data_IF_181450330510
#
_entry.id   IF_181450330510
#
_cell.length_a   1.000
_cell.length_b   1.000
_cell.length_c   1.000
_cell.angle_alpha   90.00
_cell.angle_beta   90.00
_cell.angle_gamma   90.00
#
_symmetry.space_group_name_H-M   'P 1'
#
loop_
_entity.id
_entity.type
_entity.pdbx_description
1 polymer ?
#
# COMPACT_ATOMS: atom_id res chain seq x y z
N UNK A 1 13.81 -11.09 3.75
CA UNK A 1 14.61 -11.19 4.30
C UNK A 1 15.51 -13.02 4.33
N UNK A 2 16.51 -12.95 4.12
CA UNK A 2 17.04 -13.77 3.01
C UNK A 2 18.05 -14.82 4.15
N UNK A 3 18.39 -15.52 4.07
CA UNK A 3 19.31 -16.81 4.63
C UNK A 3 21.37 -16.33 4.51
N UNK A 4 21.67 -16.66 5.40
CA UNK A 4 23.04 -16.02 5.55
C UNK A 4 23.82 -16.88 6.12
N UNK A 5 24.33 -17.64 5.36
CA UNK A 5 25.65 -18.50 6.42
C UNK A 5 26.99 -17.79 6.24
N UNK A 6 27.79 -18.16 7.13
CA UNK A 6 29.44 -18.00 7.20
C UNK A 6 30.25 -18.56 6.36
N UNK A 7 31.12 -18.36 5.63
CA UNK A 7 32.45 -19.40 5.56
C UNK A 7 32.85 -19.92 6.19
N UNK A 8 32.80 -20.07 7.65
CA UNK A 8 33.17 -21.14 8.25
C UNK A 8 32.18 -22.25 8.56
N UNK A 9 31.03 -21.68 8.26
CA UNK A 9 29.54 -22.69 8.59
C UNK A 9 29.80 -23.88 7.09
N UNK A 10 29.61 -22.70 6.37
CA UNK A 10 29.82 -23.53 4.44
C UNK A 10 30.87 -24.33 4.49
N UNK A 11 32.13 -23.79 5.16
CA UNK A 11 33.65 -25.09 5.31
C UNK A 11 32.99 -26.08 5.84
N UNK A 12 32.09 -26.10 7.01
CA UNK A 12 31.47 -27.48 8.36
C UNK A 12 30.55 -28.40 7.17
N UNK A 13 29.91 -27.02 6.17
CA UNK A 13 28.58 -28.26 5.45
C UNK A 13 29.36 -28.87 4.08
N UNK A 14 30.92 -28.91 4.02
CA UNK A 14 31.69 -29.51 3.24
C UNK A 14 31.91 -28.75 2.01
N UNK A 15 31.65 -27.66 1.89
CA UNK A 15 32.09 -26.81 1.06
C UNK A 15 31.28 -26.69 -0.46
N UNK A 16 29.93 -26.99 -0.36
CA UNK A 16 29.49 -27.04 -1.32
C UNK A 16 29.50 -26.65 -2.33
N UNK A 17 29.18 -26.60 -3.66
CA UNK A 17 29.55 -25.55 -4.90
C UNK A 17 28.69 -24.85 -4.94
N UNK A 18 29.29 -23.49 -4.62
CA UNK A 18 28.48 -21.84 -5.12
C UNK A 18 27.96 -21.64 -6.32
N UNK A 19 26.62 -21.23 -6.96
CA UNK A 19 26.12 -20.16 -8.06
C UNK A 19 26.66 -19.25 -7.73
N UNK A 20 27.00 -18.17 -9.04
CA UNK A 20 26.79 -16.75 -9.28
C UNK A 20 25.88 -16.10 -9.49
N UNK A 21 25.50 -15.07 -8.86
CA UNK A 21 24.65 -14.27 -9.59
C UNK A 21 24.40 -13.16 -9.71
N UNK A 22 24.12 -11.81 -10.58
CA UNK A 22 23.78 -10.42 -10.33
C UNK A 22 23.13 -9.57 -9.24
N UNK A 23 22.57 -10.59 -8.52
CA UNK A 23 21.90 -9.53 -7.48
C UNK A 23 23.03 -8.87 -6.21
N UNK A 24 22.76 -8.26 -5.90
CA UNK A 24 22.99 -7.71 -4.69
C UNK A 24 22.34 -7.52 -3.42
N UNK A 25 23.12 -7.91 -2.24
CA UNK A 25 22.42 -8.72 -1.31
C UNK A 25 22.66 -7.27 -0.34
N UNK A 26 21.66 -6.42 0.06
CA UNK A 26 21.72 -5.43 0.79
C UNK A 26 20.99 -5.76 2.21
N UNK A 27 21.79 -5.28 3.47
CA UNK A 27 21.35 -4.65 4.42
C UNK A 27 19.91 -4.23 5.03
N UNK A 28 19.48 -3.62 5.76
CA UNK A 28 18.31 -3.00 6.22
C UNK A 28 18.54 -1.57 5.99
N UNK A 29 19.94 -1.22 6.50
CA UNK A 29 20.62 0.35 6.60
C UNK A 29 21.15 0.41 5.15
N UNK A 30 20.66 -0.12 4.08
CA UNK A 30 21.30 0.07 2.58
C UNK A 30 22.55 -0.32 2.39
N UNK A 31 23.42 -0.72 3.41
CA UNK A 31 24.95 -1.25 3.06
C UNK A 31 24.82 -2.25 2.25
N UNK A 32 25.74 -2.57 1.69
CA UNK A 32 26.21 -3.88 0.75
C UNK A 32 26.75 -4.93 1.55
N UNK A 33 26.01 -6.21 1.46
CA UNK A 33 26.36 -7.70 2.38
C UNK A 33 27.41 -8.03 0.89
N UNK A 34 28.68 -8.30 1.43
CA UNK A 34 29.63 -9.17 0.50
C UNK A 34 28.83 -10.59 0.70
N UNK A 35 28.83 -11.12 -0.53
CA UNK A 35 28.64 -12.78 -0.76
C UNK A 35 29.25 -13.16 -1.45
N UNK A 36 30.21 -14.25 -1.34
CA UNK A 36 31.19 -15.21 -2.10
C UNK A 36 29.74 -15.64 -3.42
N UNK A 37 28.81 -16.04 -3.06
CA UNK A 37 27.87 -16.72 -3.84
C UNK A 37 26.73 -17.25 -2.81
N UNK A 38 26.10 -18.30 -3.90
CA UNK A 38 24.85 -18.75 -3.40
C UNK A 38 24.79 -20.12 -3.69
N UNK A 39 23.43 -20.98 -2.53
CA UNK A 39 23.42 -21.83 -3.41
C UNK A 39 21.84 -22.46 -2.82
N UNK A 40 21.03 -23.15 -3.54
CA UNK A 40 19.94 -24.11 -3.52
C UNK A 40 20.01 -25.05 -2.22
N UNK A 41 19.09 -25.15 -1.33
CA UNK A 41 19.67 -26.44 -0.03
C UNK A 41 18.06 -26.53 0.25
N UNK A 42 17.73 -28.03 0.67
CA UNK A 42 17.04 -28.72 1.26
C UNK A 42 17.39 -28.86 2.88
N UNK A 43 16.57 -28.23 3.86
CA UNK A 43 16.83 -28.01 5.04
C UNK A 43 15.90 -28.52 6.13
N UNK A 44 16.65 -28.88 7.63
CA UNK A 44 15.56 -29.31 8.78
C UNK A 44 15.69 -28.79 9.76
N UNK A 45 14.94 -28.05 10.28
CA UNK A 45 14.63 -27.20 11.40
C UNK A 45 13.96 -28.31 12.20
N UNK A 46 15.17 -27.91 13.74
CA UNK A 46 14.52 -28.64 14.60
C UNK A 46 14.26 -28.00 15.85
N UNK A 47 12.77 -27.94 16.18
CA UNK A 47 12.02 -27.12 16.97
C UNK A 47 12.29 -27.53 18.86
N UNK A 48 12.30 -27.05 19.52
CA UNK A 48 12.52 -27.26 21.30
C UNK A 48 11.85 -28.58 21.82
N UNK A 49 10.80 -28.59 20.66
CA UNK A 49 9.69 -30.15 21.20
C UNK A 49 9.82 -31.08 20.70
N UNK A 50 11.11 -31.25 19.47
CA UNK A 50 11.66 -32.23 19.00
C UNK A 50 11.15 -32.20 17.35
N UNK A 51 10.26 -31.40 17.19
CA UNK A 51 9.80 -31.23 16.07
C UNK A 51 10.31 -31.43 14.90
N UNK A 52 10.75 -31.51 13.52
CA UNK A 52 11.37 -31.22 12.46
C UNK A 52 10.60 -30.65 11.23
N UNK A 53 11.12 -29.73 11.34
CA UNK A 53 10.26 -28.53 9.98
C UNK A 53 11.42 -28.62 8.63
N UNK A 54 10.86 -29.50 7.63
CA UNK A 54 11.60 -29.29 5.88
C UNK A 54 11.05 -27.92 5.20
N UNK A 55 12.32 -27.45 4.48
CA UNK A 55 11.86 -26.54 3.66
C UNK A 55 12.89 -27.26 2.30
N UNK A 56 13.07 -25.99 1.05
CA UNK A 56 13.91 -25.43 0.31
C UNK A 56 14.45 -24.43 0.45
N UNK A 57 15.27 -23.69 -0.07
CA UNK A 57 15.32 -22.36 0.16
C UNK A 57 16.59 -21.92 -0.32
N UNK A 58 17.25 -20.55 -1.22
CA UNK A 58 18.29 -19.97 -1.37
C UNK A 58 19.12 -19.61 0.17
N UNK A 59 20.30 -20.39 0.47
CA UNK A 59 20.91 -19.64 1.19
C UNK A 59 22.88 -18.78 0.46
N UNK A 60 22.97 -17.91 1.25
CA UNK A 60 24.32 -17.17 0.54
C UNK A 60 25.68 -17.09 1.59
N UNK A 61 26.67 -17.54 0.69
CA UNK A 61 27.47 -17.52 1.82
C UNK A 61 28.10 -16.23 2.03
N UNK A 62 28.50 -16.14 3.26
CA UNK A 62 29.11 -14.13 3.80
C UNK A 62 30.42 -14.53 4.02
N UNK A 63 31.24 -13.28 4.46
CA UNK A 63 32.39 -14.02 5.40
C UNK A 63 32.10 -14.81 6.69
N UNK A 64 31.35 -13.88 7.67
CA UNK A 64 31.47 -13.90 9.03
C UNK A 64 29.69 -13.61 10.05
N UNK A 65 28.72 -14.01 8.74
CA UNK A 65 27.61 -14.07 9.54
C UNK A 65 26.68 -15.12 8.63
N UNK A 66 26.11 -15.75 10.43
CA UNK A 66 25.18 -16.77 10.20
C UNK A 66 23.72 -16.32 10.38
N UNK A 67 22.75 -16.37 9.69
CA UNK A 67 21.43 -15.55 10.21
C UNK A 67 20.19 -16.71 9.35
N UNK A 68 19.28 -17.09 9.81
CA UNK A 68 17.81 -17.46 9.03
C UNK A 68 17.07 -16.28 8.12
N UNK A 69 16.86 -16.29 7.37
CA UNK A 69 15.96 -15.25 6.39
C UNK A 69 14.60 -16.03 7.13
N UNK A 70 13.73 -15.01 7.00
CA UNK A 70 12.31 -15.14 6.95
C UNK A 70 11.92 -16.60 6.19
N UNK A 71 12.24 -16.36 4.95
CA UNK A 71 12.16 -17.81 4.04
C UNK A 71 11.78 -18.97 5.15
N UNK A 72 13.02 -19.34 5.91
CA UNK A 72 13.57 -20.58 6.35
C UNK A 72 12.05 -20.36 7.59
N UNK A 73 12.61 -19.00 8.48
CA UNK A 73 11.58 -19.04 9.71
C UNK A 73 10.67 -19.45 9.63
N UNK A 74 9.67 -19.00 8.60
CA UNK A 74 8.70 -19.47 8.02
C UNK A 74 7.85 -20.87 8.23
N UNK A 75 8.85 -21.48 8.35
CA UNK A 75 8.71 -23.46 8.05
C UNK A 75 8.25 -23.61 9.16
N UNK A 76 8.49 -22.78 10.89
CA UNK A 76 8.31 -22.83 11.83
C UNK A 76 7.39 -22.47 12.78
N UNK A 77 5.79 -22.95 12.77
CA UNK A 77 4.94 -22.26 13.21
C UNK A 77 5.24 -21.56 14.34
N UNK A 78 5.88 -22.01 15.50
CA UNK A 78 6.24 -22.05 16.57
C UNK A 78 6.98 -20.63 17.05
N UNK A 79 7.96 -20.06 15.79
CA UNK A 79 7.92 -18.77 15.91
C UNK A 79 7.47 -18.07 15.37
N UNK A 80 6.49 -18.24 14.24
CA UNK A 80 5.71 -17.21 13.65
C UNK A 80 4.77 -17.03 14.42
N UNK A 81 3.69 -18.17 14.82
CA UNK A 81 2.59 -17.62 15.90
C UNK A 81 2.97 -16.79 16.56
N UNK A 82 3.65 -16.30 17.39
CA UNK A 82 3.62 -15.44 18.71
C UNK A 82 4.06 -13.96 17.76
N UNK A 83 4.81 -14.37 17.15
CA UNK A 83 5.07 -12.83 15.96
C UNK A 83 3.63 -12.66 15.06
N UNK A 84 3.25 -13.68 14.57
CA UNK A 84 1.66 -12.82 14.12
C UNK A 84 0.82 -12.86 15.34
N UNK A 85 0.59 -13.12 16.58
CA UNK A 85 -0.19 -12.30 17.60
C UNK A 85 0.37 -11.37 17.92
N UNK A 86 1.72 -10.83 17.70
CA UNK A 86 1.91 -9.33 18.05
C UNK A 86 1.94 -8.92 17.03
N UNK A 87 2.05 -8.97 15.52
CA UNK A 87 1.26 -7.90 14.55
C UNK A 87 -0.04 -7.80 14.39
N UNK A 88 -0.94 -8.71 14.48
CA UNK A 88 -2.06 -8.76 14.88
C UNK A 88 -2.53 -8.81 16.55
N UNK A 89 -1.65 -8.39 17.56
CA UNK A 89 -2.08 -7.77 18.57
C UNK A 89 -2.70 -6.10 18.14
N UNK A 90 -2.92 -5.34 17.19
CA UNK A 90 -4.72 -4.97 17.02
C UNK A 90 -5.45 -5.60 17.20
N UNK A 91 -5.98 -5.59 18.22
CA UNK A 91 -7.54 -6.71 18.83
C UNK A 91 -8.00 -6.42 17.23
N UNK A 92 -8.59 -6.81 16.49
CA UNK A 92 -9.83 -7.36 15.83
C UNK A 92 -11.23 -7.59 16.56
N UNK A 93 -11.44 -6.52 17.28
CA UNK A 93 -12.58 -7.05 18.11
C UNK A 93 -13.65 -7.59 16.81
N UNK A 94 -13.49 -8.83 17.04
CA UNK A 94 -14.76 -9.71 16.08
C UNK A 94 -15.56 -8.48 15.81
N UNK A 95 -15.85 -8.02 14.72
CA UNK A 95 -16.64 -7.13 14.47
C UNK A 95 -18.09 -7.84 15.11
N UNK A 96 -19.18 -7.21 16.09
CA UNK A 96 -20.39 -8.08 16.52
C UNK A 96 -21.30 -8.11 15.59
N UNK A 97 -21.58 -6.75 14.84
CA UNK A 97 -22.05 -6.34 14.16
C UNK A 97 -22.07 -7.26 12.84
N UNK A 98 -20.62 -7.97 12.14
CA UNK A 98 -20.41 -8.38 10.93
C UNK A 98 -21.64 -9.45 10.65
N UNK A 99 -22.44 -10.36 11.48
CA UNK A 99 -23.36 -11.17 10.82
C UNK A 99 -24.53 -10.20 10.37
N UNK A 100 -24.75 -9.21 10.82
CA UNK A 100 -25.57 -8.61 10.89
C UNK A 100 -25.57 -7.52 9.75
N UNK A 101 -24.79 -6.47 9.41
CA UNK A 101 -23.93 -5.57 8.39
C UNK A 101 -24.86 -5.69 7.71
N UNK A 102 -25.05 -6.84 6.77
CA UNK A 102 -26.28 -6.21 5.51
C UNK A 102 -27.31 -5.59 5.77
N UNK A 103 -27.76 -6.24 7.01
CA UNK A 103 -29.57 -6.02 7.84
C UNK A 103 -29.13 -4.22 7.89
N UNK A 104 -28.11 -3.92 8.82
CA UNK A 104 -28.10 -2.59 8.95
C UNK A 104 -27.55 -1.94 7.95
N UNK A 105 -27.15 -2.35 7.02
CA UNK A 105 -26.78 -0.97 6.23
C UNK A 105 -28.19 -1.66 5.09
N UNK A 106 -28.61 -2.53 4.81
CA UNK A 106 -30.23 -2.15 4.29
C UNK A 106 -31.44 -1.74 4.78
N UNK A 107 -31.20 -1.24 6.28
CA UNK A 107 -32.06 -0.48 7.10
C UNK A 107 -32.05 0.59 6.88
N UNK A 108 -30.11 0.87 6.85
CA UNK A 108 -30.15 2.40 6.97
C UNK A 108 -30.58 3.28 5.64
N UNK A 109 -30.25 2.46 4.40
CA UNK A 109 -31.10 2.73 2.96
C UNK A 109 -32.21 3.06 2.84
N UNK A 110 -32.82 2.03 3.23
CA UNK A 110 -34.15 2.38 3.39
C UNK A 110 -34.54 3.56 4.05
N UNK A 111 -34.39 3.91 5.45
CA UNK A 111 -34.58 4.52 6.43
C UNK A 111 -33.74 6.29 5.82
N UNK A 112 -33.08 6.18 5.13
CA UNK A 112 -31.94 7.66 5.06
C UNK A 112 -32.01 7.50 3.30
N UNK A 113 -32.54 6.95 2.41
CA UNK A 113 -33.16 7.03 0.51
C UNK A 113 -32.11 8.19 0.32
N UNK A 114 -32.36 9.34 0.92
CA UNK A 114 -32.22 10.62 0.96
C UNK A 114 -30.39 10.83 0.63
N UNK A 115 -30.07 10.29 1.83
CA UNK A 115 -28.30 10.29 1.94
C UNK A 115 -27.70 9.85 0.75
N UNK A 116 -28.50 7.86 0.79
CA UNK A 116 -27.84 7.16 -0.24
C UNK A 116 -27.90 7.91 -1.62
N UNK A 117 -28.88 8.55 -2.31
CA UNK A 117 -29.58 8.97 -3.55
C UNK A 117 -27.52 9.28 -4.42
N UNK A 118 -27.70 8.06 -5.48
CA UNK A 118 -26.71 8.58 -6.36
C UNK A 118 -26.39 10.00 -6.95
N UNK A 119 -25.55 10.49 -6.76
CA UNK A 119 -25.21 12.03 -7.22
C UNK A 119 -24.61 12.78 -6.26
N UNK A 120 -24.46 14.12 -6.89
CA UNK A 120 -23.99 15.09 -5.56
C UNK A 120 -25.49 16.01 -5.11
N UNK A 121 -25.26 15.85 -3.01
CA UNK A 121 -25.87 16.56 -2.69
C UNK A 121 -26.04 17.99 -2.52
N UNK A 122 -26.90 18.99 -2.49
CA UNK A 122 -26.66 20.05 -2.12
C UNK A 122 -26.65 20.90 -1.06
N UNK A 123 -25.60 20.91 -0.20
CA UNK A 123 -25.42 22.09 1.53
C UNK A 123 -26.33 23.04 1.68
N UNK A 124 -27.53 22.94 2.27
CA UNK A 124 -28.31 24.28 2.39
C UNK A 124 -27.81 24.90 3.65
N UNK A 125 -27.46 23.98 4.80
CA UNK A 125 -27.00 24.97 6.23
C UNK A 125 -26.47 25.92 6.03
N UNK A 126 -25.44 25.64 5.39
CA UNK A 126 -23.95 26.86 5.63
C UNK A 126 -23.64 27.42 3.98
N UNK A 127 -23.70 28.99 3.86
CA UNK A 127 -22.75 29.49 3.05
C UNK A 127 -20.93 29.88 2.91
N UNK A 128 -20.41 29.34 1.72
CA UNK A 128 -19.14 29.34 1.98
C UNK A 128 -18.64 30.95 1.63
N UNK A 129 -17.90 31.63 2.30
CA UNK A 129 -17.49 33.12 2.36
C UNK A 129 -16.00 33.15 1.97
N UNK A 130 -15.59 33.34 1.22
CA UNK A 130 -13.72 33.56 0.53
C UNK A 130 -13.91 35.10 0.92
N UNK A 131 -12.98 35.33 2.24
CA UNK A 131 -12.04 36.24 2.26
C UNK A 131 -10.81 36.86 1.89
N UNK A 132 -10.70 37.76 1.31
CA UNK A 132 -9.79 38.12 0.38
C UNK A 132 -8.36 38.60 1.40
N UNK A 133 -7.59 38.22 0.53
CA UNK A 133 -6.24 39.68 1.29
C UNK A 133 -6.43 41.14 1.18
N UNK A 134 -6.16 41.95 2.34
CA UNK A 134 -6.08 43.29 1.87
C UNK A 134 -5.32 43.77 0.63
N UNK A 135 -4.60 43.43 0.21
CA UNK A 135 -4.13 43.78 -0.91
C UNK A 135 -4.53 43.02 -2.55
N UNK A 136 -5.58 42.05 -2.56
CA UNK A 136 -5.57 41.61 -2.97
C UNK A 136 -6.63 42.06 -4.68
N UNK A 137 -6.28 42.26 -5.78
CA UNK A 137 -6.76 42.86 -6.90
C UNK A 137 -7.70 41.66 -7.93
N UNK A 138 -8.28 41.94 -8.76
CA UNK A 138 -8.62 40.84 -9.26
C UNK A 138 -8.20 40.77 -10.78
N UNK A 139 -7.95 39.53 -11.20
CA UNK A 139 -7.26 39.01 -12.38
C UNK A 139 -8.17 38.48 -13.54
N UNK A 140 -7.86 38.71 -14.58
CA UNK A 140 -8.47 38.05 -15.17
C UNK A 140 -7.49 37.50 -16.53
N UNK A 141 -7.08 35.83 -16.93
CA UNK A 141 -6.49 35.62 -17.50
C UNK A 141 -7.31 34.93 -18.73
N UNK A 142 -7.28 34.73 -19.91
CA UNK A 142 -7.69 34.05 -21.15
C UNK A 142 -7.51 32.95 -20.73
N UNK A 143 -8.31 32.04 -21.28
CA UNK A 143 -8.71 30.34 -21.39
C UNK A 143 -7.27 30.03 -22.49
N UNK A 144 -6.82 28.83 -21.88
CA UNK A 144 -5.80 28.20 -22.44
C UNK A 144 -6.39 27.48 -23.72
N UNK A 145 -5.39 27.13 -24.55
CA UNK A 145 -5.67 26.36 -26.09
C UNK A 145 -5.81 24.66 -25.33
N UNK A 146 -7.31 24.13 -25.75
CA UNK A 146 -7.40 22.73 -25.65
C UNK A 146 -6.86 22.23 -26.80
N UNK A 147 -6.28 20.69 -26.70
CA UNK A 147 -5.84 20.28 -28.02
C UNK A 147 -7.02 19.57 -28.21
N UNK A 148 -7.36 19.07 -29.53
CA UNK A 148 -8.40 19.38 -30.49
C UNK A 148 -9.28 17.57 -29.71
N UNK A 149 -8.45 16.39 -29.14
CA UNK A 149 -9.01 15.61 -29.01
C UNK A 149 -9.48 15.55 -27.57
N UNK A 150 -9.26 16.47 -26.81
CA UNK A 150 -9.99 16.88 -25.22
C UNK A 150 -11.20 17.82 -25.72
N UNK A 151 -11.14 18.91 -26.41
CA UNK A 151 -12.65 19.30 -26.79
C UNK A 151 -14.13 18.55 -26.06
N UNK A 152 -13.92 17.05 -26.91
CA UNK A 152 -15.42 16.65 -26.46
C UNK A 152 -15.38 16.17 -25.24
N UNK A 153 -14.34 15.74 -24.65
CA UNK A 153 -14.42 15.34 -23.03
C UNK A 153 -15.00 16.45 -21.71
N UNK A 154 -14.14 17.85 -22.60
CA UNK A 154 -14.41 18.96 -21.56
C UNK A 154 -15.69 19.60 -21.96
N UNK A 155 -16.03 19.41 -23.10
CA UNK A 155 -17.45 20.09 -23.31
C UNK A 155 -18.38 19.08 -22.62
N UNK A 156 -18.33 17.80 -22.23
CA UNK A 156 -19.53 16.86 -21.59
C UNK A 156 -19.43 17.12 -20.47
N UNK A 157 -18.21 17.24 -19.72
CA UNK A 157 -17.81 17.27 -18.11
C UNK A 157 -18.28 18.71 -17.85
N UNK A 158 -18.01 19.82 -18.58
CA UNK A 158 -18.68 21.11 -18.35
C UNK A 158 -20.33 21.14 -18.22
N UNK A 159 -21.46 20.13 -19.35
CA UNK A 159 -22.32 19.90 -19.48
C UNK A 159 -22.76 19.07 -18.24
N UNK A 160 -22.42 18.87 -18.01
CA UNK A 160 -22.59 17.53 -16.63
C UNK A 160 -22.41 18.48 -15.39
N UNK A 161 -21.32 19.28 -15.27
CA UNK A 161 -21.40 20.54 -14.47
C UNK A 161 -22.48 21.35 -14.24
N UNK A 162 -22.86 21.64 -15.19
CA UNK A 162 -24.51 22.51 -15.17
C UNK A 162 -25.40 22.05 -14.99
N UNK A 163 -25.37 21.07 -15.59
CA UNK A 163 -26.83 20.01 -15.04
C UNK A 163 -27.13 19.59 -13.49
N UNK A 164 -25.90 19.55 -13.03
CA UNK A 164 -25.41 19.43 -11.29
C UNK A 164 -25.59 20.48 -10.51
N UNK A 165 -25.68 21.98 -11.18
CA UNK A 165 -25.99 22.68 -11.06
C UNK A 165 -24.92 23.38 -9.46
N UNK A 166 -23.56 22.62 -10.16
CA UNK A 166 -22.22 22.84 -9.58
C UNK A 166 -21.71 24.22 -10.46
N UNK A 167 -21.75 24.09 -11.76
CA UNK A 167 -21.23 25.68 -12.27
C UNK A 167 -22.35 26.24 -12.48
N UNK A 168 -22.39 27.69 -13.04
CA UNK A 168 -23.57 28.94 -13.23
C UNK A 168 -23.27 29.48 -14.36
N UNK A 169 -23.34 29.76 -15.18
CA UNK A 169 -22.66 30.94 -16.59
C UNK A 169 -23.16 32.03 -15.63
N UNK A 170 -22.27 33.29 -15.92
CA UNK A 170 -21.98 34.69 -15.85
C UNK A 170 -21.53 35.60 -16.77
N UNK A 171 -22.50 36.59 -16.64
CA UNK A 171 -22.20 37.20 -18.13
C UNK A 171 -21.01 38.13 -18.02
N UNK A 172 -20.53 38.45 -16.92
CA UNK A 172 -19.65 39.73 -16.37
C UNK A 172 -18.48 38.87 -15.32
N UNK A 173 -17.15 39.03 -15.48
CA UNK A 173 -16.60 38.78 -14.06
C UNK A 173 -14.86 39.29 -14.19
N UNK A 174 -14.54 40.32 -13.13
CA UNK A 174 -13.57 40.68 -13.38
C UNK A 174 -12.21 39.70 -12.96
N UNK A 175 -12.67 38.70 -12.27
CA UNK A 175 -11.92 37.30 -12.28
C UNK A 175 -11.95 36.64 -13.26
N UNK A 176 -10.75 35.57 -13.50
CA UNK A 176 -10.89 34.91 -14.35
C UNK A 176 -9.93 33.83 -14.16
N UNK A 177 -9.82 32.83 -14.31
CA UNK A 177 -8.64 31.51 -14.41
C UNK A 177 -9.01 31.14 -15.50
N UNK A 178 -7.42 30.28 -16.25
CA UNK A 178 -7.28 30.07 -17.67
C UNK A 178 -7.54 28.07 -17.40
#
# INVERSE_FOLDING_TARGET
MITLISKSSWKKLGRPQLLKFNTIVNAANGSRIPTEGYLMVDFVLRSSDGKQHHGQGCCYVTENLDIFGWEWIQKVPELVEPLQKYISGVTIVADPAAPCREEIVAKLKVNHADVFKTGLGRCTKTKATLRLKPDAHPVFRKKRSVPYAYVTALDEEIDRLLAEQVLSPVDYSAWAAP
#
